data_IF_078283064523
#
_entry.id   IF_078283064523
#
_cell.length_a   1.000
_cell.length_b   1.000
_cell.length_c   1.000
_cell.angle_alpha   90.00
_cell.angle_beta   90.00
_cell.angle_gamma   90.00
#
_symmetry.space_group_name_H-M   'P 1'
#
loop_
_entity.id
_entity.type
_entity.pdbx_description
1 polymer ?
#
# COMPACT_ATOMS: atom_id res chain seq x y z
N UNK A 1 -9.91 -4.16 -20.66
CA UNK A 1 -9.12 -3.52 -20.16
C UNK A 1 -9.82 -2.26 -19.38
N UNK A 2 -9.56 -2.46 -17.74
CA UNK A 2 -10.39 -1.17 -16.95
C UNK A 2 -10.24 0.25 -17.51
N UNK A 3 -11.24 0.91 -17.64
CA UNK A 3 -11.02 1.70 -18.02
C UNK A 3 -11.05 3.00 -16.53
N UNK A 4 -10.47 3.87 -15.69
CA UNK A 4 -10.00 4.81 -14.70
C UNK A 4 -10.82 6.20 -15.34
N UNK A 5 -11.32 6.30 -16.97
CA UNK A 5 -12.15 7.57 -17.11
C UNK A 5 -13.99 7.92 -16.06
N UNK A 6 -13.95 8.53 -15.05
CA UNK A 6 -14.86 8.70 -14.81
C UNK A 6 -15.04 8.06 -13.08
N UNK A 7 -14.01 6.88 -13.37
CA UNK A 7 -14.03 6.61 -11.50
C UNK A 7 -13.40 7.25 -10.38
N UNK A 8 -14.02 7.04 -9.42
CA UNK A 8 -14.01 7.48 -8.07
C UNK A 8 -12.95 6.43 -7.18
N UNK A 9 -11.27 7.10 -7.36
CA UNK A 9 -10.91 6.47 -6.76
C UNK A 9 -9.97 6.94 -5.23
N UNK A 10 -9.76 6.68 -4.60
CA UNK A 10 -9.96 6.72 -3.04
C UNK A 10 -8.07 5.89 -2.80
N UNK A 11 -7.03 7.09 -2.16
CA UNK A 11 -5.79 7.25 -2.17
C UNK A 11 -5.32 6.99 -0.94
N UNK A 12 -4.85 6.29 0.06
CA UNK A 12 -4.49 6.66 1.32
C UNK A 12 -3.11 6.66 1.53
N UNK A 13 -2.62 7.54 2.65
CA UNK A 13 -1.31 8.20 2.34
C UNK A 13 -0.53 8.78 0.96
N UNK A 14 -1.68 9.67 0.84
CA UNK A 14 -2.06 9.90 -0.74
C UNK A 14 -1.12 11.63 -0.85
N UNK A 15 -0.31 12.09 0.75
CA UNK A 15 0.46 13.28 0.94
C UNK A 15 2.09 13.04 0.29
N UNK A 16 2.54 12.15 -0.06
CA UNK A 16 3.79 11.78 -0.67
C UNK A 16 3.86 10.63 -1.07
N UNK A 17 5.68 10.22 -1.51
CA UNK A 17 5.62 8.97 -2.91
C UNK A 17 4.97 8.07 -3.56
N UNK A 18 4.55 6.99 -3.27
CA UNK A 18 3.43 5.82 -3.69
C UNK A 18 2.37 6.61 -4.08
N UNK A 19 1.61 7.07 -3.06
CA UNK A 19 0.33 7.45 -2.39
C UNK A 19 0.32 8.39 -3.80
N UNK A 20 1.15 9.32 -2.99
CA UNK A 20 0.90 10.70 -4.25
C UNK A 20 0.86 10.86 -5.88
N UNK A 21 2.29 9.94 -5.91
CA UNK A 21 2.08 9.33 -7.30
C UNK A 21 1.12 8.88 -7.76
N UNK A 22 0.84 7.63 -7.37
CA UNK A 22 -0.73 6.93 -7.47
C UNK A 22 -1.49 7.88 -7.88
N UNK A 23 -2.47 9.24 -6.92
CA UNK A 23 -2.84 9.95 -6.75
C UNK A 23 -3.07 10.54 -7.91
N UNK A 24 -2.07 11.14 -8.49
CA UNK A 24 -1.36 11.93 -9.78
C UNK A 24 -1.70 11.20 -11.14
N UNK A 25 -1.56 9.80 -11.17
CA UNK A 25 -1.77 9.22 -12.01
C UNK A 25 -3.27 8.82 -12.79
N UNK A 26 -3.98 8.09 -11.36
CA UNK A 26 -5.00 8.02 -11.79
C UNK A 26 -5.86 9.40 -12.31
N UNK A 27 -5.44 10.89 -11.76
CA UNK A 27 -5.87 11.70 -11.84
C UNK A 27 -5.80 11.93 -13.87
N UNK A 28 -4.59 12.15 -13.87
CA UNK A 28 -4.42 11.93 -15.55
C UNK A 28 -4.72 11.05 -16.44
N UNK A 29 -5.11 9.85 -15.93
CA UNK A 29 -6.26 8.32 -16.42
C UNK A 29 -7.37 9.14 -16.80
N UNK A 30 -8.06 10.19 -15.89
CA UNK A 30 -9.16 10.78 -15.95
C UNK A 30 -10.13 10.67 -14.59
N UNK A 31 -9.97 9.93 -13.51
CA UNK A 31 -10.74 9.24 -12.42
C UNK A 31 -10.79 10.52 -11.66
N UNK A 32 -11.61 10.89 -10.80
CA UNK A 32 -12.15 11.38 -10.02
C UNK A 32 -10.97 10.87 -8.19
N UNK A 33 -10.36 11.76 -7.98
CA UNK A 33 -9.57 11.22 -6.43
C UNK A 33 -9.60 11.57 -5.30
N UNK A 34 -9.81 10.71 -3.82
CA UNK A 34 -9.99 10.90 -2.91
C UNK A 34 -8.77 10.98 -2.48
N UNK A 35 -8.07 12.08 -1.91
CA UNK A 35 -6.74 12.05 -1.83
C UNK A 35 -7.36 11.98 0.22
N UNK A 36 -6.37 10.80 1.19
CA UNK A 36 -6.90 10.66 1.87
C UNK A 36 -5.18 10.56 2.83
N UNK A 37 -4.66 11.54 4.00
CA UNK A 37 -3.80 11.21 4.80
C UNK A 37 -4.06 12.53 5.84
N UNK A 38 -2.86 12.86 6.93
CA UNK A 38 -2.89 13.68 8.20
C UNK A 38 -2.61 14.64 7.49
N UNK A 39 -1.15 15.15 6.84
CA UNK A 39 -0.96 15.73 6.20
C UNK A 39 -1.44 17.24 5.05
N UNK A 40 -2.40 18.01 5.68
CA UNK A 40 -3.12 19.63 4.94
C UNK A 40 -2.73 19.54 3.69
N UNK A 41 -1.50 20.30 4.03
CA UNK A 41 -0.72 20.72 3.41
C UNK A 41 -0.01 20.20 2.42
N UNK A 42 0.90 19.19 2.55
CA UNK A 42 1.32 18.36 1.19
C UNK A 42 0.12 17.63 0.33
N UNK A 43 -1.25 17.74 1.02
CA UNK A 43 -2.23 16.78 0.39
C UNK A 43 -2.88 18.04 -0.72
N UNK A 44 -2.43 19.25 -0.24
CA UNK A 44 -3.17 20.34 -0.83
C UNK A 44 -2.06 20.13 -2.64
N UNK A 45 -0.80 19.89 -2.15
CA UNK A 45 -0.03 20.13 -3.15
C UNK A 45 -0.48 19.23 -3.94
N UNK A 46 -0.46 17.84 -3.46
CA UNK A 46 -1.11 17.11 -4.52
C UNK A 46 -2.19 17.10 -5.20
N UNK A 47 -3.03 17.71 -4.23
CA UNK A 47 -4.63 18.22 -5.01
C UNK A 47 -4.07 18.64 -6.19
N UNK A 48 -3.58 19.96 -5.94
CA UNK A 48 -3.22 20.67 -6.82
C UNK A 48 -2.76 20.28 -8.50
N UNK A 49 -1.86 19.06 -8.51
CA UNK A 49 -1.25 18.57 -9.35
C UNK A 49 -3.03 17.90 -10.03
N UNK A 50 -3.44 16.86 -9.23
CA UNK A 50 -4.30 16.14 -9.79
C UNK A 50 -5.37 16.46 -10.53
N UNK A 51 -5.57 18.38 -10.31
CA UNK A 51 -7.04 19.31 -10.50
C UNK A 51 -6.10 19.71 -11.80
N UNK A 52 -4.73 19.88 -12.03
CA UNK A 52 -4.83 20.29 -13.56
C UNK A 52 -5.72 19.19 -14.95
N UNK A 53 -5.84 17.92 -14.18
CA UNK A 53 -6.80 16.73 -15.27
C UNK A 53 -8.09 16.70 -14.64
N UNK A 54 -8.20 16.53 -13.44
CA UNK A 54 -9.15 15.91 -12.57
C UNK A 54 -9.57 17.04 -11.72
N UNK A 55 -10.67 18.15 -11.84
CA UNK A 55 -10.63 19.47 -11.39
C UNK A 55 -11.80 18.81 -10.46
N UNK A 56 -12.35 17.74 -10.31
CA UNK A 56 -13.59 17.39 -9.02
C UNK A 56 -12.84 16.48 -8.04
N UNK A 57 -11.42 16.29 -8.05
CA UNK A 57 -10.53 15.62 -6.82
C UNK A 57 -10.60 16.65 -5.55
N UNK A 58 -10.75 15.73 -4.25
CA UNK A 58 -10.93 16.01 -3.16
C UNK A 58 -9.63 15.53 -1.95
N UNK A 59 -9.60 16.45 -1.09
CA UNK A 59 -8.92 15.78 -0.38
C UNK A 59 -9.54 15.50 1.30
N UNK A 60 -8.82 14.59 2.00
CA UNK A 60 -9.81 14.12 3.24
C UNK A 60 -8.65 13.86 4.51
N UNK A 61 -8.71 15.17 5.07
CA UNK A 61 -7.42 14.72 6.32
C UNK A 61 -8.04 14.01 7.82
N UNK A 62 -7.41 12.24 7.43
CA UNK A 62 -7.72 11.73 8.53
C UNK A 62 -6.54 10.95 9.53
N UNK A 63 -6.40 10.73 10.46
CA UNK A 63 -5.45 9.67 10.85
C UNK A 63 -5.86 8.48 10.80
N UNK A 64 -5.31 7.55 10.15
CA UNK A 64 -6.11 5.82 10.07
C UNK A 64 -5.64 5.06 10.91
N UNK A 65 -4.91 5.67 11.80
CA UNK A 65 -4.88 4.85 13.41
C UNK A 65 -5.92 5.16 14.31
N UNK A 66 -6.55 6.04 13.79
CA UNK A 66 -7.70 5.86 14.61
C UNK A 66 -8.96 5.47 13.69
N UNK A 67 -9.30 4.09 14.16
CA UNK A 67 -10.03 2.91 13.70
C UNK A 67 -11.58 3.53 14.09
N UNK A 68 -12.08 3.83 15.17
CA UNK A 68 -13.12 4.16 15.31
C UNK A 68 -13.58 5.10 14.53
N UNK A 69 -12.59 6.49 13.96
CA UNK A 69 -13.14 7.09 12.73
C UNK A 69 -13.81 6.86 11.28
N UNK A 70 -13.09 5.28 10.94
CA UNK A 70 -12.92 5.29 9.96
C UNK A 70 -14.38 4.92 8.79
N UNK A 71 -15.37 4.38 9.82
CA UNK A 71 -16.78 4.23 9.12
C UNK A 71 -17.27 5.52 8.97
N UNK A 72 -17.00 6.70 9.45
CA UNK A 72 -17.35 7.86 9.15
C UNK A 72 -16.55 8.73 8.58
N UNK A 73 -15.56 8.70 7.88
CA UNK A 73 -14.28 9.05 7.20
C UNK A 73 -14.85 8.37 5.62
N UNK A 74 -15.65 7.14 5.41
CA UNK A 74 -15.58 6.77 4.47
C UNK A 74 -17.05 7.19 4.26
N UNK A 75 -17.88 7.22 5.12
CA UNK A 75 -19.33 7.64 4.93
C UNK A 75 -19.08 9.45 4.11
N UNK A 76 -18.37 10.28 4.57
CA UNK A 76 -17.54 11.75 4.30
C UNK A 76 -17.59 11.32 2.66
N UNK A 77 -16.59 10.72 2.64
CA UNK A 77 -15.60 10.64 1.29
C UNK A 77 -17.15 10.10 0.07
N UNK A 78 -17.93 8.70 0.56
CA UNK A 78 -19.13 8.68 -0.14
C UNK A 78 -20.32 9.85 -0.75
N UNK A 79 -20.52 10.66 0.62
CA UNK A 79 -21.53 11.76 0.36
C UNK A 79 -20.52 13.19 -0.57
N UNK A 80 -19.00 12.64 -0.73
CA UNK A 80 -18.58 14.26 -1.25
C UNK A 80 -18.38 13.48 -3.15
N UNK A 81 -17.91 12.47 -3.03
CA UNK A 81 -17.82 11.76 -4.51
C UNK A 81 -18.63 11.24 -5.03
N UNK A 82 -19.52 10.64 -4.79
CA UNK A 82 -20.62 9.48 -4.86
C UNK A 82 -21.27 8.38 -4.19
N UNK A 83 -19.74 7.86 -4.88
CA UNK A 83 -19.25 6.09 -4.57
C UNK A 83 -17.98 6.26 -4.59
N UNK A 84 -17.79 5.16 -4.29
CA UNK A 84 -15.97 4.36 -4.00
C UNK A 84 -16.02 2.98 -5.45
N UNK A 85 -14.71 3.48 -6.30
CA UNK A 85 -14.92 2.96 -7.17
C UNK A 85 -13.87 1.72 -7.10
N UNK A 86 -12.46 2.55 -6.67
CA UNK A 86 -11.39 1.66 -6.39
C UNK A 86 -11.42 2.32 -4.67
N UNK A 87 -10.66 1.44 -4.23
CA UNK A 87 -9.68 1.90 -2.96
C UNK A 87 -8.19 1.74 -2.93
N UNK A 88 -7.33 2.40 -2.76
CA UNK A 88 -6.31 1.92 -3.01
C UNK A 88 -5.52 1.98 -1.05
N UNK A 89 -5.24 0.75 -0.77
CA UNK A 89 -4.75 0.73 0.96
C UNK A 89 -3.37 1.21 0.58
N UNK A 90 -2.69 2.59 0.42
CA UNK A 90 -1.07 2.71 0.32
C UNK A 90 -0.35 3.36 1.90
N UNK A 91 -1.74 3.72 2.35
CA UNK A 91 -0.96 3.93 3.83
C UNK A 91 -0.15 3.33 4.72
N UNK A 92 1.00 3.90 5.14
CA UNK A 92 1.73 2.56 5.98
C UNK A 92 2.91 3.58 6.33
N UNK A 93 3.38 2.85 7.73
CA UNK A 93 4.57 3.51 8.36
C UNK A 93 5.80 2.24 8.78
N UNK A 94 6.91 2.63 8.32
CA UNK A 94 8.17 1.91 8.71
C UNK A 94 8.08 1.52 9.92
N UNK A 95 8.79 0.39 10.79
CA UNK A 95 9.49 0.01 11.56
C UNK A 95 10.55 -0.55 11.53
N UNK A 96 11.62 0.15 11.87
CA UNK A 96 12.80 -0.43 11.54
C UNK A 96 13.43 -0.70 13.10
N UNK A 97 13.62 -1.61 13.45
CA UNK A 97 14.51 -2.27 15.06
C UNK A 97 14.42 -3.76 15.04
N UNK A 98 15.73 -3.92 15.58
CA UNK A 98 16.37 -5.29 16.16
C UNK A 98 15.03 -5.95 16.67
N UNK A 99 14.83 -7.38 16.27
CA UNK A 99 13.96 -7.99 17.20
C UNK A 99 14.11 -8.27 18.54
N UNK A 100 15.82 -8.17 18.94
CA UNK A 100 16.03 -7.98 20.02
C UNK A 100 15.65 -6.58 20.97
N UNK A 101 14.96 -5.79 20.21
CA UNK A 101 14.82 -4.34 20.76
C UNK A 101 13.08 -3.83 20.02
N UNK A 102 12.80 -4.72 19.29
CA UNK A 102 11.09 -4.31 19.18
C UNK A 102 10.17 -4.51 20.20
N UNK A 103 9.69 -4.14 20.78
CA UNK A 103 8.66 -4.26 22.13
C UNK A 103 7.05 -4.53 21.13
N UNK A 104 6.26 -5.15 22.14
CA UNK A 104 4.48 -5.27 21.87
C UNK A 104 4.38 -4.34 21.06
N UNK A 105 4.41 -2.47 22.22
CA UNK A 105 3.98 -1.62 21.97
C UNK A 105 4.27 -1.35 20.40
N UNK A 106 5.78 -1.36 20.21
CA UNK A 106 5.48 -1.21 18.77
C UNK A 106 5.39 -2.15 17.59
N UNK A 107 5.17 -3.23 17.66
CA UNK A 107 4.29 -4.33 16.89
C UNK A 107 2.96 -4.21 17.14
N UNK A 108 2.22 -3.56 17.91
CA UNK A 108 0.82 -3.17 17.67
C UNK A 108 0.60 -1.85 17.07
N UNK A 109 2.04 -0.79 17.31
CA UNK A 109 1.71 -0.19 16.59
C UNK A 109 1.44 0.39 14.80
N UNK A 110 3.02 -0.09 14.21
CA UNK A 110 2.70 -0.32 13.41
C UNK A 110 1.21 -1.63 12.75
N UNK A 111 1.24 -2.38 13.16
CA UNK A 111 -0.25 -3.23 13.03
C UNK A 111 -0.86 -2.22 13.18
N UNK A 112 -1.29 -1.66 13.83
CA UNK A 112 -2.77 -0.82 13.26
C UNK A 112 -2.83 0.32 12.39
N UNK A 113 -2.02 0.63 11.91
CA UNK A 113 -1.78 1.36 10.44
C UNK A 113 -1.49 0.63 9.46
N UNK A 114 -0.77 -0.43 9.42
CA UNK A 114 -0.06 -1.22 8.26
C UNK A 114 -1.29 -2.20 7.68
N UNK A 115 -2.04 -2.81 8.98
CA UNK A 115 -3.17 -3.95 8.84
C UNK A 115 -4.56 -3.61 9.00
N UNK A 116 -4.77 -3.05 10.50
CA UNK A 116 -5.92 -3.01 10.50
C UNK A 116 -6.74 -1.80 10.11
N UNK A 117 -5.94 -0.36 9.90
CA UNK A 117 -6.38 0.31 9.18
C UNK A 117 -6.89 -0.11 7.59
N UNK A 118 -6.47 -0.60 6.84
CA UNK A 118 -6.72 -1.30 5.19
C UNK A 118 -7.88 -2.35 5.78
N UNK A 119 -7.54 -3.19 6.50
CA UNK A 119 -8.71 -4.02 6.66
C UNK A 119 -10.28 -3.49 7.15
N UNK A 120 -10.01 -2.21 7.83
CA UNK A 120 -11.30 -1.68 8.24
C UNK A 120 -11.28 -0.56 7.19
N UNK A 121 -10.80 0.18 6.82
CA UNK A 121 -11.56 0.34 5.31
C UNK A 121 -11.87 -0.54 4.43
N UNK A 122 -11.51 -1.33 4.20
CA UNK A 122 -11.84 -2.47 3.19
C UNK A 122 -13.40 -2.87 3.46
N UNK A 123 -13.33 -3.35 4.77
CA UNK A 123 -14.83 -3.92 6.02
C UNK A 123 -15.92 -2.53 5.46
N UNK A 124 -15.55 -1.31 5.31
CA UNK A 124 -16.18 -0.43 5.55
C UNK A 124 -16.98 -0.01 4.00
N UNK A 125 -15.85 -0.10 2.99
CA UNK A 125 -16.47 0.49 1.57
C UNK A 125 -16.95 -1.41 0.82
N UNK A 126 -16.81 -1.98 1.17
CA UNK A 126 -17.09 -3.67 0.72
C UNK A 126 -18.61 -3.55 0.63
N UNK A 127 -19.50 -3.39 1.83
CA UNK A 127 -21.33 -3.52 1.20
C UNK A 127 -21.33 -2.40 0.78
N UNK A 128 -21.26 -1.57 -0.17
CA UNK A 128 -21.56 -0.58 -0.97
C UNK A 128 -20.97 -0.94 -2.29
N UNK A 129 -19.86 -1.58 -2.32
CA UNK A 129 -19.56 -2.16 -3.67
C UNK A 129 -20.41 -3.57 -4.14
N UNK A 130 -20.50 -4.34 -2.97
CA UNK A 130 -21.01 -5.36 -3.42
C UNK A 130 -22.72 -5.18 -3.97
N UNK A 131 -23.28 -4.49 -3.38
CA UNK A 131 -24.68 -3.84 -3.78
C UNK A 131 -24.56 -3.34 -4.85
N UNK A 132 -23.62 -2.79 -5.79
CA UNK A 132 -23.47 -2.45 -6.72
C UNK A 132 -22.70 -2.89 -7.91
N UNK A 133 -22.29 -4.68 -7.25
CA UNK A 133 -21.64 -5.93 -8.23
C UNK A 133 -20.31 -5.14 -8.63
N UNK A 134 -19.45 -3.64 -7.98
CA UNK A 134 -18.24 -3.55 -9.07
C UNK A 134 -17.34 -2.86 -8.29
N UNK A 135 -16.06 -2.86 -7.88
CA UNK A 135 -15.62 -2.21 -7.46
C UNK A 135 -14.00 -2.88 -7.57
N UNK A 136 -13.18 -2.09 -6.91
CA UNK A 136 -11.30 -2.72 -6.79
C UNK A 136 -11.05 -2.50 -5.27
N UNK A 137 -10.64 -3.14 -4.64
CA UNK A 137 -9.54 -3.04 -3.38
C UNK A 137 -8.22 -3.44 -3.75
N UNK A 138 -7.06 -2.17 -3.59
CA UNK A 138 -5.79 -2.72 -4.01
C UNK A 138 -5.19 -2.69 -2.79
N UNK A 139 -4.44 -3.42 -1.83
CA UNK A 139 -3.62 -3.14 -0.67
C UNK A 139 -2.07 -3.49 -1.29
N UNK A 140 -1.11 -1.98 -0.59
CA UNK A 140 -0.06 -2.26 -1.27
C UNK A 140 0.96 -2.78 0.23
N UNK A 141 0.75 -3.84 0.08
CA UNK A 141 1.83 -4.94 0.46
C UNK A 141 3.60 -4.41 0.61
N UNK A 142 4.54 -5.09 0.33
CA UNK A 142 6.02 -4.74 0.28
C UNK A 142 7.12 -6.33 -0.11
N UNK A 143 7.89 -5.59 -0.49
CA UNK A 143 9.17 -7.05 -0.64
C UNK A 143 9.31 -7.63 0.74
N UNK A 144 9.16 -6.81 1.74
CA UNK A 144 9.19 -6.99 3.24
C UNK A 144 8.69 -8.51 3.95
N UNK A 145 7.03 -8.57 2.82
CA UNK A 145 6.18 -9.89 3.09
C UNK A 145 6.96 -11.03 2.82
N UNK A 146 7.37 -10.71 1.17
CA UNK A 146 7.90 -11.92 0.70
C UNK A 146 10.07 -12.46 0.84
N UNK A 147 10.78 -11.42 1.56
CA UNK A 147 12.04 -11.45 1.79
C UNK A 147 12.17 -11.13 3.33
N UNK A 148 13.14 -11.74 3.66
CA UNK A 148 13.59 -11.50 5.44
C UNK A 148 14.57 -10.14 5.08
N UNK A 149 14.58 -9.00 5.76
CA UNK A 149 15.49 -7.77 5.99
C UNK A 149 15.61 -7.80 7.44
N UNK A 150 16.90 -7.21 7.75
CA UNK A 150 17.59 -7.41 8.93
C UNK A 150 16.80 -5.55 9.90
N UNK A 151 16.19 -6.49 10.84
CA UNK A 151 15.08 -4.92 11.71
C UNK A 151 14.17 -4.84 11.23
N UNK A 152 13.85 -5.41 10.60
CA UNK A 152 12.05 -5.16 10.03
C UNK A 152 10.99 -6.09 10.09
N UNK A 153 11.32 -6.56 11.35
CA UNK A 153 10.36 -7.72 11.38
C UNK A 153 8.58 -7.86 11.77
N UNK A 154 8.90 -6.52 12.97
CA UNK A 154 7.30 -6.36 12.97
C UNK A 154 6.53 -5.64 11.91
N UNK A 155 7.00 -5.08 11.09
CA UNK A 155 6.68 -3.83 9.60
C UNK A 155 6.43 -5.55 9.11
N UNK A 156 7.27 -6.20 8.45
CA UNK A 156 7.08 -7.25 7.52
C UNK A 156 5.97 -8.35 7.99
N UNK A 157 5.55 -8.72 8.88
CA UNK A 157 4.62 -9.91 9.70
C UNK A 157 3.51 -8.63 9.18
N UNK A 158 2.88 -7.18 9.29
CA UNK A 158 2.02 -6.76 8.80
C UNK A 158 1.91 -6.53 7.72
N UNK A 159 2.47 -6.50 6.54
CA UNK A 159 2.85 -6.98 5.26
C UNK A 159 2.21 -8.06 4.52
N UNK A 160 3.00 -8.96 5.59
CA UNK A 160 2.23 -10.83 5.48
C UNK A 160 0.81 -10.84 5.66
N UNK A 161 0.49 -10.27 6.95
CA UNK A 161 -0.94 -10.47 7.46
C UNK A 161 -1.97 -9.57 6.39
N UNK A 162 -1.60 -8.38 5.96
CA UNK A 162 -2.21 -7.55 5.12
C UNK A 162 -2.45 -8.50 3.50
N UNK A 163 -1.47 -9.33 3.31
CA UNK A 163 -1.49 -10.08 1.96
C UNK A 163 -2.76 -11.51 2.47
N UNK A 164 -2.35 -12.61 3.26
CA UNK A 164 -3.08 -13.29 3.93
C UNK A 164 -4.77 -12.82 3.99
N UNK A 165 -4.98 -11.92 4.24
CA UNK A 165 -6.38 -11.01 4.96
C UNK A 165 -6.83 -11.31 3.07
N UNK A 166 -5.87 -10.33 2.42
CA UNK A 166 -6.23 -9.77 0.89
C UNK A 166 -6.76 -11.00 0.20
N UNK A 167 -5.98 -12.12 0.35
CA UNK A 167 -6.08 -13.62 -0.11
C UNK A 167 -7.43 -14.17 0.26
N UNK A 168 -7.83 -14.03 1.50
CA UNK A 168 -8.96 -14.68 1.83
C UNK A 168 -10.22 -13.56 0.78
N UNK A 169 -9.72 -12.24 0.96
CA UNK A 169 -10.98 -11.85 0.41
C UNK A 169 -11.20 -12.17 -1.16
N UNK A 170 -10.15 -12.37 -1.77
CA UNK A 170 -9.92 -12.38 -2.99
C UNK A 170 -10.58 -13.66 -3.20
N UNK A 171 -10.37 -15.01 -2.65
CA UNK A 171 -11.46 -16.33 -2.84
C UNK A 171 -13.00 -16.16 -2.63
N UNK A 172 -13.14 -15.27 -1.31
CA UNK A 172 -14.51 -15.12 -0.85
C UNK A 172 -15.48 -14.01 -2.12
N UNK A 173 -14.68 -13.47 -2.71
CA UNK A 173 -15.50 -12.37 -3.70
C UNK A 173 -15.31 -13.07 -4.65
N UNK A 174 -14.96 -14.23 -5.70
CA UNK A 174 -15.10 -15.13 -6.59
C UNK A 174 -16.59 -15.14 -6.93
N UNK A 175 -16.75 -14.90 -8.28
CA UNK A 175 -18.41 -15.10 -9.04
C UNK A 175 -18.71 -13.41 -9.01
N UNK A 176 -18.74 -12.55 -8.34
CA UNK A 176 -18.39 -11.43 -7.79
C UNK A 176 -18.11 -10.14 -8.77
N UNK A 177 -18.95 -9.31 -9.12
CA UNK A 177 -17.59 -7.68 -10.22
C UNK A 177 -17.20 -6.98 -9.04
N UNK A 178 -16.72 -7.47 -7.69
CA UNK A 178 -15.73 -6.86 -7.00
C UNK A 178 -14.49 -8.12 -6.59
N UNK A 179 -13.41 -6.88 -7.09
CA UNK A 179 -11.72 -7.80 -6.88
C UNK A 179 -11.17 -7.04 -5.92
N UNK A 180 -10.29 -8.13 -5.73
CA UNK A 180 -9.37 -7.56 -4.52
C UNK A 180 -7.98 -8.41 -5.52
N UNK A 181 -6.47 -7.36 -4.94
CA UNK A 181 -5.29 -7.59 -5.46
C UNK A 181 -4.57 -6.60 -4.14
N UNK A 182 -3.41 -7.34 -4.68
CA UNK A 182 -1.98 -7.22 -3.93
C UNK A 182 -0.59 -6.49 -4.61
N UNK A 183 -0.63 -5.33 -4.46
CA UNK A 183 0.47 -4.81 -5.19
C UNK A 183 1.69 -5.15 -4.46
N UNK A 184 2.59 -5.48 -4.74
CA UNK A 184 4.22 -5.43 -3.93
C UNK A 184 5.16 -4.96 -4.41
N UNK A 185 6.17 -3.91 -3.95
CA UNK A 185 6.73 -2.41 -3.89
C UNK A 185 7.95 -3.32 -3.56
N UNK A 186 9.19 -3.29 -3.88
CA UNK A 186 10.53 -3.07 -3.40
C UNK A 186 11.01 -1.83 -3.26
N UNK A 187 12.13 -1.40 -2.88
CA UNK A 187 12.87 -0.60 -2.31
C UNK A 187 12.24 0.69 -2.88
N UNK A 188 11.82 1.91 -2.74
CA UNK A 188 11.54 3.15 -3.68
C UNK A 188 11.64 4.31 -2.93
N UNK A 189 11.83 4.90 -3.98
CA UNK A 189 12.76 6.71 -3.42
C UNK A 189 11.88 7.27 -2.91
N UNK A 190 11.41 7.27 -1.32
CA UNK A 190 10.28 8.08 -1.03
C UNK A 190 10.72 8.51 0.36
N UNK A 191 10.09 9.36 1.19
CA UNK A 191 10.06 9.72 2.58
C UNK A 191 10.16 8.57 3.06
N UNK A 192 10.02 7.34 2.78
CA UNK A 192 9.52 5.99 4.00
C UNK A 192 10.83 5.64 4.01
N UNK A 193 11.65 5.92 3.13
CA UNK A 193 13.31 5.15 3.69
C UNK A 193 13.71 6.42 4.49
N UNK A 194 13.59 7.52 5.19
CA UNK A 194 13.68 8.67 5.21
C UNK A 194 14.29 7.79 7.36
N UNK A 195 15.15 8.64 7.63
CA UNK A 195 15.05 8.80 9.31
C UNK A 195 13.74 8.93 10.00
N UNK A 196 13.21 7.98 10.72
CA UNK A 196 12.48 8.36 11.58
C UNK A 196 12.07 8.19 13.12
N UNK A 197 11.62 8.86 13.98
CA UNK A 197 11.80 8.72 15.62
C UNK A 197 11.43 7.23 15.29
N UNK A 198 12.11 6.86 16.86
CA UNK A 198 11.74 5.16 17.46
C UNK A 198 11.92 4.29 16.24
N UNK A 199 12.70 4.33 15.28
CA UNK A 199 13.32 3.93 14.32
C UNK A 199 14.34 3.53 14.31
N UNK A 200 15.42 2.40 14.09
CA UNK A 200 17.06 2.09 13.94
C UNK A 200 17.19 3.10 12.34
N UNK A 201 18.37 3.90 12.26
CA UNK A 201 18.95 4.01 10.57
C UNK A 201 18.26 3.22 9.55
N UNK A 202 17.83 4.12 8.51
CA UNK A 202 17.59 3.33 7.47
C UNK A 202 18.70 2.56 6.75
N UNK A 203 18.57 1.80 6.09
CA UNK A 203 19.45 0.84 5.52
C UNK A 203 19.98 1.39 4.00
N UNK A 204 21.01 0.93 4.20
CA UNK A 204 22.01 1.88 2.94
C UNK A 204 20.99 0.61 1.46
N UNK A 205 20.92 1.48 0.48
CA UNK A 205 20.44 0.91 -0.51
C UNK A 205 20.79 1.08 -1.12
N UNK A 206 21.63 0.99 -2.31
CA UNK A 206 21.76 1.47 -3.94
C UNK A 206 20.36 2.34 -4.67
N UNK A 207 21.03 3.05 -4.71
CA UNK A 207 19.63 4.12 -5.43
C UNK A 207 19.33 3.47 -6.71
N UNK A 208 20.10 3.40 -7.65
CA UNK A 208 20.47 2.53 -8.63
C UNK A 208 19.03 1.55 -8.88
N UNK A 209 19.12 0.48 -7.89
CA UNK A 209 18.21 -0.53 -7.67
C UNK A 209 16.78 0.21 -7.22
N UNK A 210 16.65 0.85 -6.86
CA UNK A 210 15.25 1.55 -6.25
C UNK A 210 14.25 1.82 -7.35
N UNK A 211 13.17 1.49 -7.11
CA UNK A 211 11.95 2.00 -8.35
C UNK A 211 11.53 3.32 -7.97
N UNK A 212 10.90 4.34 -8.45
CA UNK A 212 10.75 5.70 -8.58
C UNK A 212 9.13 5.01 -8.10
N UNK A 213 8.46 6.35 -7.32
CA UNK A 213 7.08 6.40 -7.35
C UNK A 213 5.94 5.64 -8.68
N UNK A 214 6.64 6.45 -9.47
CA UNK A 214 6.03 6.39 -10.71
C UNK A 214 5.48 5.60 -11.07
N UNK A 215 7.08 4.03 -10.93
CA UNK A 215 6.58 2.51 -11.40
C UNK A 215 5.95 2.01 -10.61
N UNK A 216 5.52 2.53 -9.51
CA UNK A 216 4.73 1.49 -8.66
C UNK A 216 3.38 2.03 -9.09
N UNK A 217 3.50 3.45 -8.55
CA UNK A 217 2.15 3.81 -9.48
C UNK A 217 1.41 3.49 -10.85
N UNK A 218 2.21 3.41 -11.77
CA UNK A 218 2.13 2.71 -13.06
C UNK A 218 1.88 0.88 -13.09
N UNK A 219 2.23 0.48 -11.92
CA UNK A 219 2.09 -1.34 -11.68
C UNK A 219 0.77 -1.36 -10.74
N UNK A 220 0.29 -0.36 -9.82
CA UNK A 220 -0.85 -0.39 -9.55
C UNK A 220 -1.82 0.11 -10.46
N UNK A 221 -1.74 0.83 -11.29
CA UNK A 221 -3.03 1.37 -12.36
C UNK A 221 -3.11 -0.26 -13.08
N UNK A 222 -2.18 -1.30 -13.11
CA UNK A 222 -2.02 -2.10 -14.32
C UNK A 222 -2.57 -3.40 -13.53
N UNK A 223 -2.57 -3.45 -12.15
CA UNK A 223 -3.28 -4.64 -11.84
C UNK A 223 -4.79 -4.32 -11.69
N UNK A 224 -5.67 -3.47 -11.75
CA UNK A 224 -6.89 -3.28 -11.92
C UNK A 224 -7.16 -3.41 -13.97
N UNK A 225 -6.46 -3.76 -14.67
CA UNK A 225 -6.72 -4.40 -15.49
C UNK A 225 -6.44 -5.98 -16.02
N UNK A 226 -5.97 -6.59 -15.06
CA UNK A 226 -5.44 -7.74 -14.74
C UNK A 226 -6.03 -8.76 -14.02
N UNK A 227 -6.47 -10.38 -14.08
CA UNK A 227 -7.08 -11.04 -13.62
C UNK A 227 -6.13 -11.37 -12.13
N UNK A 228 -4.96 -11.07 -12.35
CA UNK A 228 -3.96 -11.77 -11.69
C UNK A 228 -4.28 -10.66 -9.98
N UNK A 229 -4.30 -12.30 -9.02
CA UNK A 229 -4.40 -11.61 -7.49
C UNK A 229 -3.05 -10.27 -7.14
N UNK A 230 -1.79 -11.51 -7.52
CA UNK A 230 -0.72 -10.32 -7.08
C UNK A 230 0.23 -9.85 -7.80
N UNK A 231 0.82 -8.81 -8.10
CA UNK A 231 1.40 -7.49 -8.96
C UNK A 231 2.85 -6.92 -8.25
N UNK A 232 4.06 -7.76 -8.43
CA UNK A 232 4.90 -6.88 -8.24
C UNK A 232 5.50 -6.06 -9.04
N UNK A 233 5.91 -5.13 -8.49
CA UNK A 233 5.73 -3.17 -8.98
C UNK A 233 7.07 -3.79 -10.14
N UNK A 234 8.23 -4.26 -9.74
CA UNK A 234 9.17 -4.62 -11.19
C UNK A 234 9.51 -6.54 -11.24
N UNK A 235 10.04 -6.55 -12.41
CA UNK A 235 10.36 -8.19 -12.75
C UNK A 235 11.40 -8.78 -11.65
N UNK A 236 12.37 -7.62 -11.53
CA UNK A 236 13.51 -8.13 -10.36
C UNK A 236 12.51 -8.51 -9.07
N UNK A 237 11.93 -7.30 -8.41
CA UNK A 237 11.06 -8.14 -7.00
C UNK A 237 9.85 -9.54 -7.30
N UNK A 238 9.67 -9.52 -8.46
CA UNK A 238 8.88 -11.21 -8.80
C UNK A 238 10.13 -12.32 -8.98
N UNK A 239 10.96 -11.97 -9.40
CA UNK A 239 11.91 -13.18 -9.54
C UNK A 239 12.55 -13.07 -8.39
N UNK A 240 12.62 -12.44 -7.17
CA UNK A 240 13.26 -12.50 -5.80
C UNK A 240 12.22 -13.39 -5.11
N UNK A 241 10.80 -12.77 -5.20
CA UNK A 241 9.78 -13.69 -4.65
C UNK A 241 9.51 -14.92 -4.95
N UNK A 242 9.63 -15.53 -5.84
CA UNK A 242 9.84 -17.10 -6.93
C UNK A 242 11.04 -17.24 -6.51
N UNK A 243 12.59 -17.35 -6.50
CA UNK A 243 13.14 -17.42 -5.49
C UNK A 243 13.44 -17.63 -4.35
N UNK A 244 12.69 -17.28 -3.36
CA UNK A 244 12.05 -17.42 -2.00
C UNK A 244 11.59 -18.14 -2.32
N UNK A 245 10.06 -18.49 -2.98
CA UNK A 245 9.32 -19.35 -3.09
C UNK A 245 9.18 -21.17 -3.58
N UNK A 246 10.90 -21.32 -4.31
CA UNK A 246 10.93 -22.18 -5.05
C UNK A 246 11.84 -23.27 -4.10
N UNK A 247 12.61 -22.51 -2.46
CA UNK A 247 12.88 -22.78 -1.59
C UNK A 247 13.20 -22.49 -0.66
N UNK A 248 12.62 -22.16 0.31
CA UNK A 248 12.79 -20.79 1.54
C UNK A 248 13.92 -21.27 2.11
N UNK A 249 14.14 -22.46 2.74
CA UNK A 249 15.49 -22.87 3.61
C UNK A 249 16.54 -22.63 2.73
N UNK A 250 16.83 -22.68 1.64
CA UNK A 250 18.10 -22.09 0.96
C UNK A 250 18.22 -20.40 0.51
N UNK A 251 16.96 -19.88 0.80
CA UNK A 251 17.07 -18.78 0.47
C UNK A 251 17.40 -17.93 2.01
N UNK A 252 16.50 -18.39 3.58
CA UNK A 252 16.42 -18.23 4.23
C UNK A 252 18.51 -18.24 4.68
N UNK A 253 19.17 -20.01 4.37
CA UNK A 253 20.27 -20.07 4.76
C UNK A 253 21.60 -18.79 4.05
N UNK A 254 21.11 -18.38 2.42
CA UNK A 254 21.91 -17.66 1.95
C UNK A 254 22.10 -16.05 2.97
N UNK A 255 20.67 -15.52 3.26
CA UNK A 255 20.43 -14.68 3.73
C UNK A 255 21.08 -14.09 5.27
N UNK A 256 21.10 -15.37 6.44
CA UNK A 256 21.80 -15.71 7.19
C UNK A 256 23.23 -15.47 7.22
N UNK A 257 23.83 -16.08 6.26
CA UNK A 257 25.28 -16.13 6.35
C UNK A 257 25.76 -14.78 5.21
N UNK A 258 25.34 -13.88 4.52
CA UNK A 258 25.07 -12.76 4.36
C UNK A 258 25.28 -11.99 5.09
N UNK A 259 23.86 -11.94 6.22
CA UNK A 259 24.37 -10.76 7.26
C UNK A 259 25.30 -10.93 8.34
N UNK A 260 26.00 -12.50 8.62
CA UNK A 260 27.19 -12.74 9.31
C UNK A 260 28.53 -12.24 8.68
N UNK A 261 28.52 -11.71 7.62
CA UNK A 261 29.31 -11.97 6.53
C UNK A 261 29.61 -10.11 6.77
N UNK A 262 28.65 -9.57 6.97
CA UNK A 262 28.87 -8.09 7.02
C UNK A 262 29.14 -7.63 8.55
N UNK A 263 29.69 -8.26 9.29
CA UNK A 263 29.78 -7.74 10.76
C UNK A 263 28.82 -7.20 11.52
N UNK A 264 28.43 -7.91 12.77
CA UNK A 264 27.45 -7.56 13.71
C UNK A 264 27.79 -6.16 14.23
#
# INVERSE_FOLDING_TARGET
>A
MWNPRGQRVVVTGASSGIGAATAVEFARLGAVVGLVARRRQQLGEVLEACRETSPDSQIFVADLSDLEAIDGLVTTIIATLGQIDVLINNAGVPKRRKTSAVTVADAESVMRINYLSPVALSLAVLPTMRRRDAGHIVNISSMGAHMVSFGVGAYSATKAALEYFTEAMYVELAGTGVHAHVVVPGTTLSEFSTAKDGNDPPFRSDPKLAATPEVVAAAIVASLSDDRFITYATERDGATAASRNADPNAFLFSMRDRLAGLGR
#
